data_IF_256075197634
#
_entry.id   IF_256075197634
#
_cell.length_a   1.000
_cell.length_b   1.000
_cell.length_c   1.000
_cell.angle_alpha   90.00
_cell.angle_beta   90.00
_cell.angle_gamma   90.00
#
_symmetry.space_group_name_H-M   'P 1'
#
loop_
_entity.id
_entity.type
_entity.pdbx_description
1 polymer ?
#
# COMPACT_ATOMS: atom_id res chain seq x y z
N UNK A 1 -7.77 3.56 14.80
CA UNK A 1 -7.47 2.24 13.04
C UNK A 1 -8.39 2.81 11.64
N UNK A 2 -9.52 3.28 12.84
CA UNK A 2 -10.66 3.71 11.07
C UNK A 2 -9.42 4.50 9.84
N UNK A 3 -8.86 5.57 10.60
CA UNK A 3 -8.14 6.44 9.86
C UNK A 3 -6.99 5.74 8.79
N UNK A 4 -6.45 5.38 9.68
CA UNK A 4 -5.07 4.46 9.07
C UNK A 4 -5.51 3.73 7.87
N UNK A 5 -6.86 2.41 7.85
CA UNK A 5 -7.31 1.87 7.39
C UNK A 5 -8.00 2.47 6.16
N UNK A 6 -8.87 3.56 6.36
CA UNK A 6 -8.34 4.36 4.81
C UNK A 6 -7.72 4.93 4.32
N UNK A 7 -7.04 5.22 4.89
CA UNK A 7 -5.32 6.15 4.32
C UNK A 7 -4.40 4.96 3.22
N UNK A 8 -4.65 3.24 4.40
CA UNK A 8 -3.93 2.69 3.33
C UNK A 8 -4.90 1.82 2.20
N UNK A 9 -5.95 1.95 2.27
CA UNK A 9 -7.04 1.18 1.12
C UNK A 9 -6.73 2.88 -0.01
N UNK A 10 -6.48 4.30 0.17
CA UNK A 10 -6.69 4.82 -1.16
C UNK A 10 -4.97 4.92 -1.09
N UNK A 11 -4.35 4.45 -0.60
CA UNK A 11 -2.77 4.90 -0.79
C UNK A 11 -2.67 3.47 -2.03
N UNK A 12 -3.05 2.48 -1.07
CA UNK A 12 -3.18 1.05 -2.33
C UNK A 12 -3.74 1.12 -3.52
N UNK A 13 -4.79 1.83 -3.46
CA UNK A 13 -5.87 2.15 -4.90
C UNK A 13 -5.26 2.62 -5.63
N UNK A 14 -4.66 3.98 -5.57
CA UNK A 14 -3.72 4.80 -6.48
C UNK A 14 -2.90 3.99 -6.71
N UNK A 15 -1.74 3.42 -6.23
CA UNK A 15 -0.24 2.62 -6.15
C UNK A 15 -0.65 1.76 -7.30
N UNK A 16 -1.42 0.89 -7.17
CA UNK A 16 -2.02 -0.21 -8.34
C UNK A 16 -2.84 -0.12 -9.26
N UNK A 17 -3.52 1.34 -9.14
CA UNK A 17 -4.27 1.86 -10.08
C UNK A 17 -3.34 2.41 -11.40
N UNK A 18 -1.83 2.84 -10.73
CA UNK A 18 -1.13 3.74 -11.78
C UNK A 18 -0.44 2.45 -12.33
N UNK A 19 0.03 1.50 -11.55
CA UNK A 19 0.98 0.41 -12.05
C UNK A 19 0.41 -0.14 -12.99
N UNK A 20 -1.13 -0.34 -13.15
CA UNK A 20 -1.97 -1.18 -13.96
C UNK A 20 -2.21 0.07 -15.25
N UNK A 21 -2.05 1.04 -15.62
CA UNK A 21 -2.05 2.19 -16.51
C UNK A 21 -0.58 2.40 -16.91
N UNK A 22 0.37 2.06 -15.76
CA UNK A 22 1.61 1.64 -16.78
C UNK A 22 2.02 0.38 -17.36
N UNK A 23 0.96 -0.78 -17.37
CA UNK A 23 1.28 -1.88 -17.60
C UNK A 23 0.73 -2.24 -19.06
N UNK A 24 -0.29 -1.44 -19.01
CA UNK A 24 -1.05 -0.88 -20.41
C UNK A 24 -0.62 -0.07 -21.42
N UNK A 25 0.12 0.99 -21.45
CA UNK A 25 1.20 1.49 -21.67
C UNK A 25 2.31 0.86 -22.24
N UNK A 26 2.69 -0.31 -21.05
CA UNK A 26 3.99 -0.31 -21.78
C UNK A 26 4.40 -1.89 -21.33
N UNK A 27 3.33 -2.67 -22.15
CA UNK A 27 3.84 -4.15 -21.06
C UNK A 27 4.90 -5.11 -21.01
N UNK A 28 6.21 -4.67 -21.56
CA UNK A 28 7.30 -5.27 -21.52
C UNK A 28 7.43 -4.68 -20.11
N UNK A 29 7.51 -3.57 -19.40
CA UNK A 29 7.94 -3.28 -18.30
C UNK A 29 7.34 -4.13 -17.39
N UNK A 30 6.17 -4.75 -17.15
CA UNK A 30 5.03 -5.24 -16.76
C UNK A 30 5.57 -5.39 -15.34
N UNK A 31 7.16 -6.54 -15.24
CA UNK A 31 7.78 -6.78 -14.03
C UNK A 31 8.57 -6.41 -13.29
N UNK A 32 8.86 -4.98 -13.99
CA UNK A 32 9.52 -3.82 -13.07
C UNK A 32 8.68 -3.12 -12.44
N UNK A 33 7.53 -2.84 -12.94
CA UNK A 33 6.47 -2.08 -12.80
C UNK A 33 5.73 -2.70 -11.43
N UNK A 34 5.54 -4.18 -10.95
CA UNK A 34 5.38 -4.29 -10.44
C UNK A 34 6.02 -5.14 -9.25
N UNK A 35 7.26 -5.11 -8.96
CA UNK A 35 8.54 -5.04 -8.31
C UNK A 35 8.47 -3.54 -7.47
N UNK A 36 8.10 -2.46 -8.38
CA UNK A 36 8.11 -1.35 -8.01
C UNK A 36 6.94 -0.82 -7.10
N UNK A 37 5.82 -1.93 -7.36
CA UNK A 37 4.11 -1.60 -7.03
C UNK A 37 4.16 -2.14 -5.48
N UNK A 38 4.83 -3.45 -5.46
CA UNK A 38 4.88 -4.08 -3.87
C UNK A 38 5.56 -3.72 -3.18
N UNK A 39 6.94 -3.12 -3.63
CA UNK A 39 7.38 -1.54 -2.73
C UNK A 39 6.85 -0.43 -2.12
N UNK A 40 6.03 -0.20 -3.11
CA UNK A 40 5.36 1.05 -2.69
C UNK A 40 3.97 0.54 -1.73
N UNK A 41 3.65 -0.22 -2.00
CA UNK A 41 2.32 -0.70 -0.91
C UNK A 41 2.80 -1.40 -0.05
N UNK A 42 4.04 -1.61 -0.21
CA UNK A 42 4.90 -2.13 1.32
C UNK A 42 5.23 -1.10 2.36
N UNK A 43 5.63 0.47 1.53
CA UNK A 43 5.45 1.75 2.28
C UNK A 43 4.17 2.13 2.51
N UNK A 44 2.92 2.11 1.42
CA UNK A 44 1.72 2.57 2.47
C UNK A 44 1.32 1.85 3.50
N UNK A 45 1.63 0.55 3.68
CA UNK A 45 0.98 -0.41 4.84
C UNK A 45 2.01 -0.29 5.66
N UNK A 46 3.40 0.44 5.94
CA UNK A 46 4.30 0.47 6.93
C UNK A 46 3.17 1.40 7.97
N UNK A 47 2.59 2.51 7.50
CA UNK A 47 2.12 3.03 8.65
C UNK A 47 0.45 1.97 9.46
N UNK A 48 -0.11 1.80 8.69
CA UNK A 48 -1.33 1.28 9.23
C UNK A 48 -0.75 -0.21 9.89
N UNK A 49 -0.08 -0.96 9.62
CA UNK A 49 0.54 -1.62 10.54
C UNK A 49 1.40 -1.54 11.84
N UNK A 50 1.70 -0.24 11.60
CA UNK A 50 2.64 0.30 12.89
C UNK A 50 1.32 0.89 14.07
N UNK A 51 0.20 1.52 13.35
CA UNK A 51 -0.91 2.03 14.03
C UNK A 51 -1.25 0.62 14.59
N UNK A 52 -1.91 -0.46 13.74
CA UNK A 52 -2.30 -1.71 14.48
C UNK A 52 -1.67 -1.88 15.43
N UNK A 53 -0.36 -2.25 15.72
CA UNK A 53 0.50 -2.42 16.60
C UNK A 53 0.73 -1.94 17.66
N UNK A 54 0.71 -0.67 17.59
CA UNK A 54 -0.16 0.49 18.64
C UNK A 54 -0.90 0.39 19.69
N UNK A 55 -2.11 0.49 18.69
CA UNK A 55 -3.67 -0.15 19.03
C UNK A 55 -3.98 -1.30 20.00
N UNK A 56 -2.96 -2.49 19.74
CA UNK A 56 -2.83 -3.70 20.52
C UNK A 56 -2.18 -3.77 21.73
N UNK A 57 -0.88 -2.87 21.86
CA UNK A 57 -0.11 -2.42 23.10
C UNK A 57 -1.03 -1.94 23.87
N UNK A 58 -1.74 -0.49 23.15
CA UNK A 58 -2.40 -0.11 23.95
C UNK A 58 -3.88 -0.03 24.95
N UNK A 59 -4.80 -1.25 23.89
CA UNK A 59 -5.84 -2.03 24.43
C UNK A 59 -5.82 -3.07 25.81
N UNK A 60 -4.43 -3.53 25.80
CA UNK A 60 -4.00 -4.63 26.67
C UNK A 60 -3.68 -4.21 27.96
N UNK A 61 -3.33 -2.33 28.22
CA UNK A 61 -3.10 -1.99 29.42
C UNK A 61 -4.69 -1.69 29.99
#
# INVERSE_FOLDING_TARGET
>A
MVGAAIAGAFGDCIVIFKTLEGMVRQPEMSGQLRSTMFIGVGLVESMPILGFVMSLMLMNK
#
